data_IF_294284902318
#
_entry.id   IF_294284902318
#
_cell.length_a   1.000
_cell.length_b   1.000
_cell.length_c   1.000
_cell.angle_alpha   90.00
_cell.angle_beta   90.00
_cell.angle_gamma   90.00
#
_symmetry.space_group_name_H-M   'P 1'
#
loop_
_entity.id
_entity.type
_entity.pdbx_description
1 polymer ?
#
# COMPACT_ATOMS: atom_id res chain seq x y z
N UNK A 1 4.66 -10.45 -11.32
CA UNK A 1 3.91 -10.94 -10.33
C UNK A 1 4.17 -12.28 -9.17
N UNK A 2 4.02 -11.30 -8.23
CA UNK A 2 5.08 -12.28 -7.11
C UNK A 2 3.78 -11.93 -5.68
N UNK A 3 3.76 -12.60 -4.69
CA UNK A 3 3.44 -12.19 -3.86
C UNK A 3 3.32 -11.00 -2.64
N UNK A 4 2.65 -9.93 -2.87
CA UNK A 4 3.39 -8.29 -3.23
C UNK A 4 2.14 -7.32 -2.90
N UNK A 5 2.18 -6.32 -2.37
CA UNK A 5 1.17 -5.93 -2.59
C UNK A 5 0.43 -5.77 -4.04
N UNK A 6 1.44 -5.42 -5.06
CA UNK A 6 0.88 -4.67 -6.68
C UNK A 6 -0.18 -6.43 -6.86
N UNK A 7 0.52 -7.06 -6.39
CA UNK A 7 -0.47 -8.66 -7.31
C UNK A 7 -2.01 -8.25 -6.36
N UNK A 8 -1.79 -8.52 -4.65
CA UNK A 8 -2.61 -8.52 -4.40
C UNK A 8 -4.33 -7.51 -4.10
N UNK A 9 -3.72 -5.88 -5.20
CA UNK A 9 -4.55 -4.98 -5.49
C UNK A 9 -4.99 -5.60 -6.67
N UNK A 10 -3.94 -5.57 -7.95
CA UNK A 10 -4.52 -5.92 -8.91
C UNK A 10 -5.09 -7.37 -9.44
N UNK A 11 -5.01 -8.38 -8.89
CA UNK A 11 -5.17 -9.89 -9.47
C UNK A 11 -6.62 -9.49 -9.98
N UNK A 12 -7.95 -8.90 -9.47
CA UNK A 12 -8.79 -9.48 -10.27
C UNK A 12 -9.57 -8.23 -11.14
N UNK A 13 -8.51 -6.91 -11.41
CA UNK A 13 -8.73 -6.06 -12.33
C UNK A 13 -8.61 -7.52 -13.91
N UNK A 14 -7.87 -8.24 -13.55
CA UNK A 14 -8.22 -9.10 -14.80
C UNK A 14 -9.22 -10.19 -15.47
N UNK A 15 -10.02 -10.61 -14.55
CA UNK A 15 -11.44 -11.46 -14.06
C UNK A 15 -12.49 -10.14 -14.67
N UNK A 16 -12.26 -8.74 -14.36
CA UNK A 16 -13.22 -7.42 -14.85
C UNK A 16 -12.82 -7.10 -15.81
N UNK A 17 -12.13 -6.95 -16.82
CA UNK A 17 -11.45 -6.68 -17.84
C UNK A 17 -12.06 -6.35 -19.26
N UNK A 18 -12.70 -5.83 -20.17
CA UNK A 18 -13.35 -5.74 -21.02
C UNK A 18 -12.25 -6.34 -22.40
N UNK A 19 -12.73 -7.73 -22.29
CA UNK A 19 -11.64 -8.46 -23.71
C UNK A 19 -11.97 -8.75 -24.88
N UNK A 20 -13.16 -7.76 -25.38
CA UNK A 20 -13.88 -7.15 -26.55
C UNK A 20 -12.85 -6.36 -27.10
N UNK A 21 -12.45 -5.43 -26.00
CA UNK A 21 -12.07 -4.08 -27.00
C UNK A 21 -10.67 -4.28 -26.56
N UNK A 22 -10.20 -4.99 -25.41
CA UNK A 22 -8.53 -5.12 -25.34
C UNK A 22 -8.28 -6.55 -25.17
N UNK A 23 -6.65 -6.64 -25.73
CA UNK A 23 -5.84 -7.81 -25.55
C UNK A 23 -5.10 -7.58 -24.11
N UNK A 24 -4.69 -8.68 -23.32
CA UNK A 24 -3.88 -8.17 -22.07
C UNK A 24 -2.94 -9.36 -21.80
N UNK A 25 -1.79 -8.51 -22.28
CA UNK A 25 -0.50 -8.67 -22.04
C UNK A 25 0.01 -8.72 -20.83
N UNK A 26 1.04 -9.95 -19.66
CA UNK A 26 1.56 -9.92 -18.90
C UNK A 26 3.05 -10.19 -18.94
N UNK A 27 3.96 -9.06 -18.79
CA UNK A 27 5.44 -9.18 -18.75
C UNK A 27 6.07 -9.51 -17.47
N UNK A 28 6.34 -10.71 -17.31
CA UNK A 28 6.64 -10.82 -15.92
C UNK A 28 7.71 -11.67 -15.37
N UNK A 29 8.90 -11.19 -14.02
CA UNK A 29 9.85 -11.19 -13.79
C UNK A 29 9.75 -11.33 -11.93
N UNK A 30 10.38 -12.68 -11.89
CA UNK A 30 10.66 -12.99 -10.26
C UNK A 30 9.18 -13.08 -9.82
N UNK A 31 8.47 -13.57 -10.34
CA UNK A 31 7.31 -14.29 -9.90
C UNK A 31 7.06 -15.84 -9.14
N UNK A 32 5.85 -15.63 -8.06
CA UNK A 32 5.45 -16.73 -7.52
C UNK A 32 4.33 -17.59 -8.55
N UNK A 33 4.25 -19.13 -8.71
CA UNK A 33 4.12 -20.07 -9.74
C UNK A 33 2.16 -19.61 -9.12
N UNK A 34 1.83 -19.57 -7.44
CA UNK A 34 0.43 -19.69 -7.30
C UNK A 34 -0.31 -18.33 -7.28
N UNK A 35 0.97 -17.16 -7.74
CA UNK A 35 0.28 -16.02 -8.38
C UNK A 35 0.17 -15.62 -9.53
N UNK A 36 0.51 -17.03 -10.52
CA UNK A 36 0.35 -16.90 -11.74
C UNK A 36 -0.95 -17.74 -12.16
N UNK A 37 -0.57 -18.78 -11.50
CA UNK A 37 -2.16 -19.42 -11.55
C UNK A 37 -3.86 -18.82 -11.55
N UNK A 38 -3.28 -17.81 -10.67
CA UNK A 38 -4.41 -17.08 -10.42
C UNK A 38 -4.92 -16.04 -11.40
N UNK A 39 -3.88 -15.47 -12.18
CA UNK A 39 -3.90 -14.75 -13.09
C UNK A 39 -4.15 -14.94 -14.61
N UNK A 40 -3.68 -16.22 -14.86
CA UNK A 40 -2.88 -16.60 -16.18
C UNK A 40 -4.34 -16.87 -17.15
N UNK A 41 -5.55 -17.57 -16.77
CA UNK A 41 -6.85 -17.00 -16.79
C UNK A 41 -7.89 -16.29 -17.17
N UNK A 42 -7.23 -15.32 -17.24
CA UNK A 42 -7.56 -13.73 -17.06
C UNK A 42 -7.11 -12.90 -18.34
N UNK A 43 -6.03 -13.51 -18.79
CA UNK A 43 -5.31 -12.95 -19.46
C UNK A 43 -4.93 -13.54 -20.81
N UNK A 44 -4.60 -13.05 -22.04
CA UNK A 44 -4.66 -13.13 -23.24
C UNK A 44 -3.48 -14.05 -23.08
N UNK A 45 -2.40 -13.44 -23.00
CA UNK A 45 -0.79 -14.02 -22.98
C UNK A 45 -0.43 -13.80 -21.45
N UNK A 46 0.68 -14.63 -21.27
CA UNK A 46 1.68 -14.20 -20.03
C UNK A 46 3.32 -14.72 -20.69
N UNK A 47 4.15 -13.65 -20.64
CA UNK A 47 5.64 -13.69 -20.80
C UNK A 47 6.30 -13.66 -19.68
N UNK A 48 6.87 -14.98 -19.48
CA UNK A 48 8.01 -14.84 -18.79
C UNK A 48 9.09 -14.28 -18.69
N UNK A 49 9.61 -13.17 -18.66
CA UNK A 49 11.10 -12.39 -18.70
C UNK A 49 12.12 -12.28 -17.33
N UNK A 50 11.87 -13.31 -16.69
CA UNK A 50 12.97 -13.76 -15.81
C UNK A 50 14.20 -13.57 -15.66
N UNK A 51 14.39 -14.72 -16.85
CA UNK A 51 16.08 -14.82 -17.65
C UNK A 51 16.58 -13.61 -18.57
N UNK A 52 15.93 -13.16 -18.81
CA UNK A 52 16.01 -11.96 -20.08
C UNK A 52 16.82 -10.94 -18.99
N UNK A 53 17.88 -10.34 -20.14
CA UNK A 53 18.18 -8.84 -19.45
C UNK A 53 17.27 -7.85 -20.00
N UNK A 54 17.70 -6.79 -20.26
CA UNK A 54 17.36 -5.52 -20.22
C UNK A 54 16.83 -5.26 -21.82
N UNK A 55 17.63 -5.55 -22.64
CA UNK A 55 17.91 -5.48 -24.39
C UNK A 55 17.07 -7.04 -24.69
N UNK A 56 17.25 -7.76 -24.12
CA UNK A 56 16.28 -8.93 -24.23
C UNK A 56 14.64 -8.85 -24.30
N UNK A 57 14.26 -8.49 -22.43
CA UNK A 57 13.52 -7.75 -22.84
C UNK A 57 12.68 -6.85 -23.41
N UNK A 58 13.31 -5.51 -23.82
CA UNK A 58 12.95 -5.01 -24.96
C UNK A 58 12.59 -5.29 -26.17
N UNK A 59 13.32 -5.86 -27.01
CA UNK A 59 13.41 -6.49 -27.89
C UNK A 59 12.25 -7.99 -27.87
N UNK A 60 11.50 -8.19 -27.30
CA UNK A 60 10.31 -8.74 -26.74
C UNK A 60 9.29 -7.84 -26.39
N UNK A 61 9.42 -6.68 -25.83
CA UNK A 61 8.56 -5.76 -25.58
C UNK A 61 7.71 -4.86 -27.06
N UNK A 62 9.03 -4.70 -27.88
CA UNK A 62 9.05 -4.24 -29.37
C UNK A 62 8.32 -5.87 -30.13
N UNK A 63 8.27 -6.58 -29.82
CA UNK A 63 7.56 -7.55 -31.04
C UNK A 63 6.24 -8.22 -30.73
N UNK A 64 5.69 -7.26 -29.95
CA UNK A 64 4.13 -7.51 -29.56
C UNK A 64 3.22 -6.12 -30.03
N UNK A 65 3.95 -5.01 -30.69
CA UNK A 65 3.33 -3.72 -31.11
C UNK A 65 2.53 -2.86 -30.35
N UNK A 66 3.39 -3.09 -28.62
CA UNK A 66 2.30 -2.51 -28.04
C UNK A 66 1.50 -1.38 -27.79
N UNK A 67 0.03 -0.95 -27.73
CA UNK A 67 -0.44 0.19 -27.91
C UNK A 67 0.00 0.84 -26.40
N UNK A 68 0.00 0.07 -25.47
CA UNK A 68 -0.37 0.72 -23.80
C UNK A 68 0.77 -0.55 -23.73
N UNK A 69 1.30 0.24 -22.64
CA UNK A 69 2.34 -0.72 -21.87
C UNK A 69 2.50 0.36 -19.99
N UNK A 70 1.80 -0.43 -19.59
CA UNK A 70 1.25 0.00 -17.67
C UNK A 70 2.96 -0.64 -17.23
N UNK A 71 3.53 -0.06 -16.60
CA UNK A 71 4.71 -0.12 -15.80
C UNK A 71 4.39 -0.51 -13.95
N UNK A 72 4.12 -1.61 -13.70
CA UNK A 72 3.79 -1.79 -12.18
C UNK A 72 5.05 -1.44 -11.05
N UNK A 73 5.90 -1.26 -11.70
CA UNK A 73 7.23 -1.43 -10.61
C UNK A 73 8.13 -0.36 -10.65
N UNK A 74 8.01 0.66 -11.89
CA UNK A 74 8.91 1.97 -11.88
C UNK A 74 10.33 1.74 -10.64
N UNK A 75 10.02 2.87 -9.63
CA UNK A 75 11.33 3.02 -9.01
C UNK A 75 11.52 1.99 -7.65
N UNK A 76 10.82 0.61 -7.98
CA UNK A 76 10.89 -0.28 -6.46
C UNK A 76 12.35 -1.03 -6.80
N UNK A 77 13.08 -2.08 -5.88
CA UNK A 77 13.98 -3.17 -6.17
C UNK A 77 13.97 -3.56 -7.04
N UNK A 78 14.60 -4.12 -8.05
CA UNK A 78 14.38 -5.20 -8.84
C UNK A 78 13.56 -4.42 -10.26
N UNK A 79 13.26 -3.11 -10.33
CA UNK A 79 12.23 -2.21 -11.82
C UNK A 79 12.84 -3.09 -13.29
N UNK A 80 11.78 -3.09 -13.82
CA UNK A 80 12.69 -3.51 -15.42
C UNK A 80 12.78 -1.99 -16.18
N UNK A 81 12.81 -0.87 -15.32
CA UNK A 81 12.55 0.94 -15.87
C UNK A 81 13.66 0.71 -17.43
N UNK A 82 14.66 0.56 -17.53
CA UNK A 82 15.89 0.57 -17.97
C UNK A 82 15.23 -0.40 -19.47
N UNK A 83 14.65 -1.02 -19.18
CA UNK A 83 13.96 -1.83 -20.61
C UNK A 83 12.95 -0.84 -21.31
N UNK A 84 12.43 -0.04 -20.66
CA UNK A 84 11.49 1.17 -21.22
C UNK A 84 12.24 2.25 -22.22
N UNK A 85 13.50 2.31 -21.21
CA UNK A 85 14.45 4.03 -22.11
C UNK A 85 13.94 3.93 -23.78
N UNK A 86 14.11 2.87 -24.30
CA UNK A 86 13.89 2.67 -25.82
C UNK A 86 12.32 3.15 -26.58
N UNK A 87 11.60 3.45 -25.88
CA UNK A 87 9.94 3.37 -25.74
C UNK A 87 9.25 2.09 -26.45
N UNK A 88 9.45 1.25 -26.00
CA UNK A 88 9.03 -0.21 -26.75
C UNK A 88 7.38 -0.39 -26.92
N UNK A 89 6.77 0.58 -26.69
CA UNK A 89 5.03 1.00 -27.04
C UNK A 89 5.03 2.15 -26.88
N UNK A 90 3.50 2.31 -27.85
CA UNK A 90 3.12 3.58 -28.36
C UNK A 90 2.68 4.69 -26.98
N UNK A 91 2.06 4.31 -25.86
CA UNK A 91 2.13 4.63 -24.61
C UNK A 91 2.53 3.89 -23.55
N UNK A 92 3.50 4.78 -22.98
CA UNK A 92 3.80 3.94 -21.12
C UNK A 92 3.33 4.65 -19.97
N UNK A 93 2.94 3.74 -19.43
CA UNK A 93 2.25 4.61 -18.33
C UNK A 93 2.58 3.94 -17.05
N UNK A 94 3.25 5.19 -16.16
CA UNK A 94 3.24 4.56 -14.79
C UNK A 94 2.13 4.52 -14.04
N UNK A 95 2.45 3.22 -13.09
CA UNK A 95 0.95 2.86 -12.09
C UNK A 95 1.25 2.12 -10.72
N UNK A 96 0.74 2.54 -9.98
CA UNK A 96 0.32 1.97 -8.47
C UNK A 96 1.77 1.17 -7.77
N UNK A 97 3.11 0.86 -8.44
CA UNK A 97 4.05 0.26 -7.30
C UNK A 97 5.18 1.25 -7.06
N UNK A 98 5.12 2.57 -7.73
CA UNK A 98 5.76 3.55 -6.99
C UNK A 98 4.75 5.01 -6.43
N UNK A 99 5.08 5.47 -5.25
CA UNK A 99 3.79 6.44 -5.37
C UNK A 99 4.51 7.90 -5.33
N UNK A 100 5.16 8.44 -6.59
CA UNK A 100 5.60 9.63 -7.21
C UNK A 100 5.91 9.39 -8.76
N UNK A 101 6.93 10.50 -8.64
CA UNK A 101 7.07 10.38 -10.47
C UNK A 101 8.60 9.69 -10.44
N UNK A 102 8.55 9.08 -11.48
CA UNK A 102 9.71 8.12 -12.13
C UNK A 102 10.94 9.12 -12.12
N UNK A 103 10.62 10.44 -12.61
CA UNK A 103 11.75 11.50 -13.01
C UNK A 103 12.53 10.69 -14.39
N UNK A 104 11.82 10.13 -15.07
CA UNK A 104 12.06 9.66 -16.43
C UNK A 104 11.30 10.69 -17.61
N UNK A 105 11.85 10.77 -19.06
CA UNK A 105 11.14 11.27 -19.98
C UNK A 105 10.74 10.01 -20.67
N UNK A 106 10.36 9.11 -20.68
CA UNK A 106 9.75 7.89 -21.60
C UNK A 106 8.39 7.50 -20.95
N UNK A 107 8.05 7.73 -19.54
CA UNK A 107 6.70 7.59 -19.21
C UNK A 107 5.92 8.76 -19.76
N UNK A 108 4.85 8.56 -20.51
CA UNK A 108 3.28 9.78 -21.43
C UNK A 108 2.60 10.15 -20.00
N UNK A 109 2.11 9.19 -19.30
CA UNK A 109 1.36 9.35 -18.38
C UNK A 109 2.04 8.38 -16.63
N UNK A 110 0.98 8.62 -15.65
CA UNK A 110 1.00 8.10 -14.21
C UNK A 110 -0.64 8.21 -14.02
N UNK A 111 -0.73 6.96 -13.93
CA UNK A 111 -2.58 6.77 -13.16
C UNK A 111 -2.13 7.12 -11.74
N UNK A 112 -3.50 8.25 -11.65
CA UNK A 112 -3.69 9.24 -10.43
C UNK A 112 -4.65 9.48 -9.94
N UNK A 113 -5.43 9.94 -9.12
CA UNK A 113 -6.34 10.51 -8.60
C UNK A 113 -6.15 12.35 -8.38
N UNK A 114 -6.95 13.15 -7.91
CA UNK A 114 -7.14 14.15 -8.07
C UNK A 114 -6.95 14.65 -6.45
N UNK A 115 -7.00 13.65 -5.45
CA UNK A 115 -6.27 14.00 -4.14
C UNK A 115 -4.62 13.35 -4.21
N UNK A 116 -4.40 12.78 -4.74
CA UNK A 116 -3.20 12.13 -4.59
C UNK A 116 -2.22 13.17 -5.05
N UNK A 117 -2.53 13.37 -6.12
CA UNK A 117 -1.89 14.33 -6.88
C UNK A 117 -2.55 15.56 -7.58
N UNK A 118 -3.11 16.59 -6.98
CA UNK A 118 -3.77 17.83 -7.44
C UNK A 118 -3.01 18.20 -8.70
N UNK A 119 -3.90 18.74 -9.20
CA UNK A 119 -3.26 19.54 -10.77
C UNK A 119 -1.90 20.65 -10.12
N UNK A 120 -1.96 21.20 -9.15
CA UNK A 120 -0.84 22.04 -8.53
C UNK A 120 0.39 21.27 -8.28
N UNK A 121 0.21 20.05 -8.42
CA UNK A 121 1.32 19.17 -7.87
C UNK A 121 2.18 19.03 -9.61
N UNK A 122 1.58 19.05 -10.38
CA UNK A 122 1.96 18.53 -11.88
C UNK A 122 3.88 19.15 -12.30
N UNK A 123 3.77 20.11 -12.05
CA UNK A 123 4.94 20.78 -11.99
C UNK A 123 6.34 19.84 -11.61
N UNK A 124 6.37 18.88 -10.28
CA UNK A 124 7.04 17.89 -9.57
C UNK A 124 6.79 16.62 -10.53
N UNK A 125 6.32 16.28 -11.61
CA UNK A 125 6.18 15.29 -11.96
C UNK A 125 6.46 15.65 -13.61
N UNK A 126 7.71 14.60 -14.01
CA UNK A 126 7.48 13.99 -16.23
C UNK A 126 6.52 13.97 -16.39
N UNK A 127 5.86 12.49 -16.09
CA UNK A 127 4.55 12.11 -16.29
C UNK A 127 3.66 13.35 -16.44
N UNK A 128 2.65 12.93 -17.50
CA UNK A 128 1.41 13.87 -17.60
C UNK A 128 0.19 13.20 -16.31
N UNK A 129 -0.31 13.44 -15.39
CA UNK A 129 -1.48 13.03 -14.92
C UNK A 129 -2.60 12.70 -16.25
N UNK A 130 -3.13 11.02 -15.20
CA UNK A 130 -3.71 10.22 -15.82
C UNK A 130 -4.85 9.63 -14.77
N UNK A 131 -5.76 10.73 -14.69
CA UNK A 131 -6.84 10.21 -13.67
C UNK A 131 -8.14 9.54 -13.67
N UNK A 132 -7.91 8.62 -12.88
CA UNK A 132 -9.01 7.91 -12.06
C UNK A 132 -10.15 8.51 -11.65
N UNK A 133 -11.88 8.12 -12.11
CA UNK A 133 -12.66 8.56 -11.77
C UNK A 133 -12.86 7.90 -10.09
N UNK A 134 -12.79 8.98 -9.14
CA UNK A 134 -12.24 8.51 -7.84
C UNK A 134 -11.06 8.19 -7.27
N UNK A 135 -10.72 7.12 -6.20
CA UNK A 135 -9.33 6.53 -6.27
C UNK A 135 -8.65 5.79 -7.29
N UNK A 136 -7.84 6.10 -7.41
CA UNK A 136 -6.33 5.50 -8.69
C UNK A 136 -6.02 4.19 -7.81
N UNK A 137 -6.23 3.96 -6.40
CA UNK A 137 -5.67 2.61 -5.71
C UNK A 137 -6.65 1.72 -5.99
N UNK A 138 -6.69 0.64 -6.93
CA UNK A 138 -7.53 -0.61 -6.94
C UNK A 138 -7.28 -1.29 -5.91
N UNK A 139 -8.17 -1.98 -5.59
CA UNK A 139 -8.23 -3.17 -4.75
C UNK A 139 -8.69 -4.69 -5.23
N UNK A 140 -8.76 -5.87 -4.30
CA UNK A 140 -9.08 -7.17 -5.40
C UNK A 140 -10.51 -7.04 -4.82
N UNK A 141 -11.89 -5.75 -4.63
CA UNK A 141 -13.25 -6.13 -4.58
C UNK A 141 -13.58 -6.52 -2.76
N UNK A 142 -14.74 -7.25 -3.28
CA UNK A 142 -15.70 -7.76 -1.99
C UNK A 142 -15.16 -8.87 -1.68
N UNK A 143 -14.28 -8.74 -0.03
CA UNK A 143 -14.34 -10.39 0.61
C UNK A 143 -15.28 -10.31 1.31
N UNK A 144 -15.88 -11.74 1.69
CA UNK A 144 -16.57 -12.25 2.38
C UNK A 144 -16.18 -12.33 3.66
N UNK A 145 -16.68 -11.72 4.94
CA UNK A 145 -15.70 -12.00 6.22
C UNK A 145 -16.75 -13.61 6.56
N UNK A 146 -15.37 -14.21 7.10
CA UNK A 146 -16.25 -15.09 7.81
C UNK A 146 -16.27 -14.81 8.82
N UNK A 147 -17.04 -15.41 10.49
CA UNK A 147 -16.72 -15.24 11.55
C UNK A 147 -15.54 -15.46 12.39
N UNK A 148 -15.01 -14.72 13.53
CA UNK A 148 -13.65 -14.79 14.09
C UNK A 148 -13.32 -16.07 14.55
N UNK A 149 -12.34 -16.33 14.06
CA UNK A 149 -11.78 -17.49 14.17
C UNK A 149 -10.82 -17.41 15.59
N UNK A 150 -9.94 -16.44 15.52
CA UNK A 150 -9.28 -16.03 16.80
C UNK A 150 -9.82 -15.05 18.03
N UNK A 151 -8.81 -15.01 19.40
CA UNK A 151 -9.57 -14.37 20.14
C UNK A 151 -7.87 -13.59 20.13
N UNK A 152 -8.33 -11.92 21.19
CA UNK A 152 -7.10 -11.11 21.42
C UNK A 152 -5.99 -11.80 22.43
N UNK A 153 -6.51 -12.80 23.36
CA UNK A 153 -5.75 -13.76 24.01
C UNK A 153 -4.68 -14.79 22.87
N UNK A 154 -5.30 -14.92 21.92
CA UNK A 154 -4.12 -15.36 21.24
C UNK A 154 -2.91 -14.69 20.47
N UNK A 155 -2.98 -13.32 20.99
CA UNK A 155 -1.95 -12.43 20.68
C UNK A 155 -1.57 -11.85 21.72
N UNK A 156 -1.69 -11.95 22.87
CA UNK A 156 -1.43 -12.08 24.26
C UNK A 156 -1.64 -10.51 24.16
N UNK A 157 -3.00 -10.52 24.40
CA UNK A 157 -3.77 -9.25 24.54
C UNK A 157 -5.26 -9.63 25.08
N UNK A 158 -5.70 -8.58 26.57
CA UNK A 158 -6.62 -8.87 27.30
C UNK A 158 -7.94 -8.52 26.63
N UNK A 159 -8.49 -9.58 26.74
CA UNK A 159 -10.35 -9.32 25.99
C UNK A 159 -10.14 -8.15 25.68
N UNK A 160 -10.57 -7.13 27.14
CA UNK A 160 -11.43 -6.00 27.28
C UNK A 160 -10.21 -4.80 26.97
N UNK A 161 -8.99 -5.41 26.32
CA UNK A 161 -8.14 -3.98 26.08
C UNK A 161 -8.26 -3.92 24.45
N UNK A 162 -8.56 -2.01 24.39
CA UNK A 162 -8.50 -1.47 23.58
C UNK A 162 -7.29 -1.65 22.36
N UNK A 163 -7.46 -1.87 21.22
CA UNK A 163 -5.95 -2.20 20.50
C UNK A 163 -5.74 -0.66 19.37
N UNK A 164 -5.38 -0.05 19.42
CA UNK A 164 -4.59 0.84 18.00
C UNK A 164 -3.26 -0.31 17.48
N UNK A 165 -3.76 -0.02 16.61
CA UNK A 165 -2.46 -0.46 15.84
C UNK A 165 -2.02 0.04 14.47
N UNK A 166 -0.39 -0.25 14.03
CA UNK A 166 0.24 0.35 12.88
C UNK A 166 0.93 -0.72 12.14
N UNK A 167 0.48 -1.35 10.94
CA UNK A 167 1.09 -2.61 10.80
C UNK A 167 1.92 -2.02 9.76
N UNK A 168 2.13 -0.93 9.79
CA UNK A 168 3.18 -0.16 8.67
C UNK A 168 4.64 -0.79 8.78
N UNK A 169 5.55 -0.71 7.94
CA UNK A 169 6.69 -0.88 7.87
C UNK A 169 7.47 0.15 8.65
N UNK A 170 8.54 -0.10 9.61
CA UNK A 170 9.12 0.35 10.33
C UNK A 170 10.01 2.22 10.37
N UNK A 171 10.12 1.93 9.29
CA UNK A 171 10.77 3.58 8.40
C UNK A 171 9.67 4.14 7.73
N UNK A 172 8.26 3.81 8.27
CA UNK A 172 7.22 4.72 7.57
C UNK A 172 6.92 5.67 9.11
N UNK A 173 7.73 4.78 9.95
CA UNK A 173 7.38 5.65 11.54
C UNK A 173 8.08 6.63 12.24
N UNK A 174 8.20 7.96 11.44
CA UNK A 174 9.33 8.99 12.40
C UNK A 174 8.68 9.26 13.55
N UNK A 175 9.14 10.38 13.93
CA UNK A 175 9.43 10.87 15.55
C UNK A 175 7.94 11.39 16.23
N UNK A 176 7.28 12.42 15.04
CA UNK A 176 6.43 13.07 14.85
C UNK A 176 5.26 12.21 15.55
N UNK A 177 4.88 11.62 14.35
CA UNK A 177 3.76 10.83 13.91
C UNK A 177 4.08 9.76 15.24
N UNK A 178 4.94 9.20 16.19
CA UNK A 178 5.34 7.93 17.48
C UNK A 178 5.31 9.31 18.46
N UNK A 179 5.40 10.14 18.54
CA UNK A 179 4.82 11.17 19.62
C UNK A 179 3.48 11.42 19.73
N UNK A 180 2.80 11.51 18.59
CA UNK A 180 1.27 11.46 18.77
C UNK A 180 0.30 10.38 19.06
N UNK A 181 1.04 8.98 18.92
CA UNK A 181 0.27 7.89 18.90
C UNK A 181 1.18 7.24 21.02
N UNK A 182 1.84 8.44 21.24
CA UNK A 182 2.41 8.20 22.92
C UNK A 182 1.60 9.30 23.57
N UNK A 183 1.25 10.43 22.76
CA UNK A 183 0.10 10.83 23.63
C UNK A 183 -1.49 10.03 23.92
N UNK A 184 -1.89 9.70 22.91
CA UNK A 184 -2.82 8.64 22.54
C UNK A 184 -3.03 7.56 23.86
N UNK A 185 -1.86 7.02 24.05
CA UNK A 185 -1.54 6.12 24.65
C UNK A 185 -1.61 6.30 26.37
N UNK A 186 -1.12 7.75 26.93
CA UNK A 186 -0.54 7.90 27.96
C UNK A 186 -2.17 8.33 28.18
N UNK A 187 -3.45 9.71 27.33
CA UNK A 187 -4.34 9.56 27.89
C UNK A 187 -5.42 8.71 27.95
N UNK A 188 -5.40 7.52 27.21
CA UNK A 188 -6.51 6.26 27.21
C UNK A 188 -5.60 4.56 28.14
N UNK A 189 -6.36 4.60 28.87
CA UNK A 189 -5.50 3.59 30.29
C UNK A 189 -5.35 2.20 30.02
N UNK A 190 -6.38 1.73 29.29
CA UNK A 190 -7.05 0.37 28.71
C UNK A 190 -7.34 0.28 27.19
N UNK A 191 -5.10 0.43 26.73
CA UNK A 191 -5.43 0.64 25.67
C UNK A 191 -3.96 0.00 24.96
N UNK A 192 -3.48 -0.73 23.94
CA UNK A 192 -2.09 -1.12 23.71
C UNK A 192 -1.91 -0.48 21.93
N UNK A 193 -0.93 -0.59 21.83
CA UNK A 193 -0.23 0.10 20.31
C UNK A 193 0.55 -1.20 20.33
N UNK A 194 -0.11 -1.92 18.69
CA UNK A 194 -0.08 -3.02 17.84
C UNK A 194 0.43 -2.73 16.64
N UNK A 195 2.19 -2.67 16.80
CA UNK A 195 3.17 -2.31 15.50
C UNK A 195 3.89 -3.96 14.89
N UNK A 196 3.71 -3.92 13.79
CA UNK A 196 4.45 -4.64 12.43
C UNK A 196 6.11 -4.95 13.43
N UNK A 197 6.87 -6.00 13.99
CA UNK A 197 7.95 -6.58 13.91
C UNK A 197 8.78 -6.62 12.80
N UNK A 198 9.82 -5.69 12.65
CA UNK A 198 11.00 -5.63 11.15
C UNK A 198 11.93 -6.05 11.69
N UNK A 199 12.86 -6.04 12.75
CA UNK A 199 13.66 -6.76 13.70
C UNK A 199 13.94 -6.24 14.76
N UNK A 200 14.80 -7.02 15.52
CA UNK A 200 14.97 -6.27 16.97
C UNK A 200 15.36 -4.86 17.57
N UNK A 201 15.92 -4.38 16.33
CA UNK A 201 17.04 -2.98 16.66
C UNK A 201 15.16 -2.23 16.44
N UNK A 202 14.62 -2.63 16.15
CA UNK A 202 13.53 -1.66 15.70
C UNK A 202 12.65 -1.52 17.20
N UNK A 203 12.54 -2.95 17.71
CA UNK A 203 11.57 -3.34 18.85
C UNK A 203 12.73 -2.31 19.95
N UNK A 204 13.56 -2.49 20.01
CA UNK A 204 14.76 -1.75 20.69
C UNK A 204 14.34 -0.41 21.31
N UNK A 205 14.32 0.00 19.97
CA UNK A 205 14.46 1.49 19.43
C UNK A 205 13.03 2.16 20.04
N UNK A 206 12.00 1.71 19.45
CA UNK A 206 10.78 2.13 19.97
C UNK A 206 10.50 1.93 21.39
N UNK A 207 10.82 0.73 22.06
CA UNK A 207 10.90 0.56 23.60
C UNK A 207 11.67 2.01 24.81
N UNK A 208 12.89 2.04 23.68
CA UNK A 208 13.41 2.96 24.76
C UNK A 208 12.75 4.17 24.22
N UNK A 209 12.45 4.42 23.64
CA UNK A 209 11.86 5.54 23.15
C UNK A 209 10.46 5.95 24.40
N UNK A 210 9.67 5.01 23.96
CA UNK A 210 8.24 4.84 24.61
C UNK A 210 8.61 4.89 26.30
N UNK A 211 9.72 4.45 26.54
CA UNK A 211 10.16 4.54 28.27
C UNK A 211 10.40 5.46 29.07
N UNK A 212 11.56 6.32 27.94
CA UNK A 212 11.63 7.67 28.22
C UNK A 212 10.33 8.75 28.11
N UNK A 213 9.38 8.22 27.47
CA UNK A 213 8.32 9.54 27.54
C UNK A 213 7.09 8.54 28.19
N UNK A 214 7.74 7.91 29.67
CA UNK A 214 6.66 7.52 30.56
C UNK A 214 5.58 6.53 29.64
N UNK A 215 5.80 5.84 28.60
CA UNK A 215 4.50 4.83 28.38
C UNK A 215 5.51 3.42 28.61
N UNK A 216 4.99 2.47 29.36
CA UNK A 216 5.12 1.12 29.97
C UNK A 216 5.35 0.17 28.68
N UNK A 217 6.57 -0.93 28.54
CA UNK A 217 6.88 -1.28 27.34
C UNK A 217 5.74 -2.21 27.14
N UNK A 218 5.00 -3.11 27.90
CA UNK A 218 3.69 -3.73 27.83
C UNK A 218 2.13 -2.77 26.93
N UNK A 219 2.43 -1.39 27.34
CA UNK A 219 1.58 -0.52 26.04
C UNK A 219 1.93 -0.73 24.34
N UNK A 220 2.96 -1.10 24.39
CA UNK A 220 3.27 -1.69 23.02
C UNK A 220 4.00 -3.14 22.49
N UNK A 221 2.67 -3.65 21.65
CA UNK A 221 2.94 -5.04 21.15
C UNK A 221 3.61 -4.62 19.90
N UNK A 222 4.44 -5.94 19.78
CA UNK A 222 4.72 -6.09 18.16
C UNK A 222 4.44 -7.83 17.77
N UNK A 223 4.49 -7.74 16.89
CA UNK A 223 4.13 -9.00 16.37
C UNK A 223 4.79 -9.00 14.50
N UNK A 224 5.27 -10.36 14.37
CA UNK A 224 6.02 -10.95 13.41
C UNK A 224 4.96 -10.57 12.38
N UNK A 225 5.82 -10.31 10.51
CA UNK A 225 5.19 -11.06 9.33
C UNK A 225 4.34 -12.46 9.58
N UNK A 226 3.23 -11.92 9.46
CA UNK A 226 2.18 -13.48 9.21
C UNK A 226 1.73 -13.32 7.45
N UNK A 227 1.43 -14.62 7.30
CA UNK A 227 0.51 -14.71 5.91
C UNK A 227 -0.55 -13.59 5.72
N UNK A 228 -1.43 -13.50 4.55
CA UNK A 228 -2.39 -12.84 3.92
C UNK A 228 -3.53 -13.27 4.86
N UNK A 229 -3.58 -14.48 5.09
CA UNK A 229 -4.92 -14.50 5.71
C UNK A 229 -5.30 -14.17 7.25
N UNK A 230 -3.84 -14.81 8.10
CA UNK A 230 -3.84 -14.56 9.16
C UNK A 230 -3.76 -13.35 9.47
N UNK A 231 -3.08 -12.25 8.76
CA UNK A 231 -2.90 -11.01 9.17
C UNK A 231 -4.41 -10.16 8.86
N UNK A 232 -5.37 -10.46 8.02
CA UNK A 232 -6.79 -10.49 7.76
C UNK A 232 -6.73 -10.41 9.02
N UNK A 233 -6.81 -12.05 9.78
CA UNK A 233 -7.53 -12.53 10.71
C UNK A 233 -7.38 -11.66 12.06
N UNK A 234 -6.15 -10.86 12.36
CA UNK A 234 -5.79 -10.26 13.44
C UNK A 234 -6.18 -9.16 13.17
N UNK A 235 -6.37 -8.29 12.29
CA UNK A 235 -7.12 -6.60 12.18
C UNK A 235 -8.24 -6.85 12.24
N UNK A 236 -8.84 -7.71 12.51
CA UNK A 236 -10.30 -7.98 13.44
C UNK A 236 -10.46 -7.67 14.29
N UNK A 237 -9.47 -7.74 15.25
CA UNK A 237 -9.18 -7.46 16.71
C UNK A 237 -9.05 -5.89 17.35
N UNK A 238 -8.36 -4.85 15.94
CA UNK A 238 -8.13 -3.96 16.09
C UNK A 238 -9.28 -2.65 15.91
N UNK A 239 -9.03 -1.88 16.90
CA UNK A 239 -10.60 -1.08 17.28
C UNK A 239 -9.96 0.41 15.91
N UNK A 240 -8.79 1.14 16.09
CA UNK A 240 -8.70 2.09 15.21
C UNK A 240 -7.24 1.59 14.76
N UNK A 241 -6.87 1.70 13.71
CA UNK A 241 -5.81 2.09 12.56
C UNK A 241 -5.12 3.17 12.66
N UNK A 242 -3.70 3.60 13.44
CA UNK A 242 -2.91 4.47 13.00
C UNK A 242 -1.81 4.23 12.00
N UNK A 243 -2.31 5.88 10.86
CA UNK A 243 -1.76 5.56 9.70
C UNK A 243 -0.54 6.40 10.01
N UNK A 244 0.34 6.43 9.01
CA UNK A 244 2.30 7.43 9.58
C UNK A 244 2.04 8.23 8.47
N UNK A 245 2.84 9.06 8.56
CA UNK A 245 2.29 10.83 8.11
C UNK A 245 3.35 10.88 6.43
N UNK A 246 4.72 10.88 6.93
CA UNK A 246 5.36 10.53 5.55
C UNK A 246 4.73 10.02 4.57
N UNK A 247 4.98 8.74 4.82
CA UNK A 247 4.67 7.38 4.13
C UNK A 247 3.59 6.59 4.55
N UNK A 248 2.10 7.23 4.27
CA UNK A 248 1.05 6.46 4.50
C UNK A 248 0.83 5.03 4.42
N UNK A 249 0.23 3.82 5.10
CA UNK A 249 0.01 2.88 4.44
C UNK A 249 -0.88 3.20 3.45
N UNK A 250 -0.83 2.15 2.48
CA UNK A 250 -1.37 1.67 1.57
C UNK A 250 -2.37 0.83 1.33
N UNK A 251 -1.92 -0.88 0.69
CA UNK A 251 -2.04 -1.60 1.17
C UNK A 251 -2.37 -1.79 2.56
N UNK A 252 -2.18 -1.38 3.27
CA UNK A 252 -2.17 -1.48 4.75
C UNK A 252 -3.53 -1.18 5.09
N UNK A 253 -3.97 0.45 4.62
CA UNK A 253 -4.99 1.11 4.52
C UNK A 253 -5.51 0.19 4.32
N UNK A 254 -6.02 -0.01 2.69
CA UNK A 254 -6.85 -0.92 2.44
C UNK A 254 -7.20 -2.19 3.19
N UNK A 255 -6.40 -2.84 3.39
CA UNK A 255 -6.63 -4.21 4.22
C UNK A 255 -7.24 -3.63 5.54
N UNK A 256 -7.27 -2.76 6.35
CA UNK A 256 -7.59 -2.53 7.85
C UNK A 256 -8.91 -1.92 7.29
N UNK A 257 -9.46 -1.04 6.12
CA UNK A 257 -10.81 -0.59 5.68
C UNK A 257 -11.73 -1.51 5.41
N UNK A 258 -10.65 -2.63 4.79
CA UNK A 258 -11.56 -4.26 3.75
C UNK A 258 -12.11 -4.52 5.53
N UNK A 259 -11.73 -4.71 6.91
CA UNK A 259 -11.75 -5.16 7.58
C UNK A 259 -12.97 -4.80 8.72
N UNK A 260 -13.81 -3.62 7.97
CA UNK A 260 -13.97 -2.06 8.89
C UNK A 260 -13.83 -2.44 9.59
N UNK A 261 -11.93 -1.57 10.00
CA UNK A 261 -11.06 -0.83 10.76
C UNK A 261 -11.18 0.51 10.70
N UNK A 262 -11.60 1.55 11.02
CA UNK A 262 -11.57 2.95 11.01
C UNK A 262 -9.92 2.54 10.73
N UNK A 263 -9.54 4.04 9.67
CA UNK A 263 -7.94 4.20 9.84
C UNK A 263 -8.09 6.20 10.02
N UNK A 264 -6.96 6.51 10.67
CA UNK A 264 -7.00 7.64 11.03
C UNK A 264 -6.00 8.05 10.25
N UNK A 265 -5.58 9.24 9.42
CA UNK A 265 -4.70 10.06 8.97
C UNK A 265 -4.49 11.14 8.81
N UNK A 266 -2.86 11.44 8.75
CA UNK A 266 -2.69 12.87 8.66
C UNK A 266 -2.75 13.62 7.18
N UNK A 267 -2.86 15.09 6.67
CA UNK A 267 -3.79 15.70 5.78
C UNK A 267 -2.11 15.24 5.23
N UNK A 268 -1.69 14.87 4.22
CA UNK A 268 -0.20 15.20 3.30
C UNK A 268 0.22 15.82 2.35
N UNK A 269 1.10 15.92 1.99
CA UNK A 269 1.83 17.31 1.00
C UNK A 269 2.48 16.64 -0.66
N UNK A 270 2.33 15.41 -0.69
CA UNK A 270 2.82 14.62 -1.38
C UNK A 270 2.04 13.71 -1.76
N UNK A 271 2.38 12.71 -2.72
CA UNK A 271 0.96 11.28 -3.02
C UNK A 271 1.89 10.21 -2.04
N UNK A 272 2.44 9.85 -1.65
CA UNK A 272 2.98 8.86 -0.60
C UNK A 272 2.50 9.41 0.50
N UNK A 273 2.24 10.46 1.00
CA UNK A 273 1.42 11.27 2.10
C UNK A 273 0.11 11.57 2.49
N UNK A 274 -0.68 11.18 0.93
CA UNK A 274 -1.88 11.66 0.88
C UNK A 274 -2.68 10.69 0.40
N UNK A 275 -1.91 9.05 0.57
CA UNK A 275 -2.80 7.58 -0.61
C UNK A 275 -3.85 7.24 0.53
N UNK A 276 -3.94 7.47 2.12
CA UNK A 276 -5.17 7.01 3.06
C UNK A 276 -6.02 8.05 2.96
N UNK A 277 -5.83 9.31 3.07
CA UNK A 277 -6.85 10.21 2.41
C UNK A 277 -7.38 9.86 1.17
N UNK A 278 -6.86 9.82 0.03
CA UNK A 278 -7.47 9.99 -1.18
C UNK A 278 -8.53 8.26 -0.58
N UNK A 279 -8.49 7.42 0.26
CA UNK A 279 -8.77 5.96 0.43
C UNK A 279 -10.26 6.63 0.79
N UNK A 280 -9.88 7.18 2.29
CA UNK A 280 -11.04 8.01 3.20
C UNK A 280 -11.78 8.84 2.48
N UNK A 281 -11.27 9.88 1.80
CA UNK A 281 -12.12 10.94 1.46
C UNK A 281 -13.56 9.72 0.50
N UNK A 282 -12.69 8.95 -0.50
CA UNK A 282 -13.83 8.14 -1.64
C UNK A 282 -14.78 7.55 -1.14
N UNK A 283 -14.33 6.97 0.48
CA UNK A 283 -15.37 6.42 1.36
C UNK A 283 -15.82 7.22 1.60
N UNK A 284 -16.44 8.65 1.77
CA UNK A 284 -16.90 9.62 2.25
C UNK A 284 -16.77 9.41 3.88
N UNK A 285 -15.37 9.30 4.43
CA UNK A 285 -15.15 9.25 5.61
C UNK A 285 -13.91 10.32 5.90
N UNK A 286 -14.02 11.44 5.72
CA UNK A 286 -13.59 13.10 5.67
C UNK A 286 -13.17 13.12 7.06
N UNK A 287 -13.86 12.51 8.06
CA UNK A 287 -13.83 13.13 9.60
C UNK A 287 -12.95 12.02 10.38
N UNK A 288 -11.96 11.26 9.16
CA UNK A 288 -10.98 10.41 9.66
C UNK A 288 -9.58 10.97 9.37
N UNK A 289 -10.08 12.37 8.44
CA UNK A 289 -8.85 12.84 7.93
C UNK A 289 -8.08 13.80 8.73
N UNK A 290 -7.36 14.05 9.99
CA UNK A 290 -6.61 15.28 10.68
C UNK A 290 -5.75 16.05 10.09
N UNK A 291 -5.96 17.10 10.74
CA UNK A 291 -5.71 18.56 9.70
C UNK A 291 -4.35 19.09 10.63
N UNK A 292 -4.00 18.37 11.39
CA UNK A 292 -2.78 18.71 12.37
C UNK A 292 -2.74 17.57 13.45
N UNK A 293 -1.33 17.53 13.97
CA UNK A 293 -1.06 16.69 14.88
C UNK A 293 -2.13 16.72 16.61
N UNK A 294 -2.36 18.24 16.82
CA UNK A 294 -3.35 17.94 17.65
C UNK A 294 -4.76 17.54 17.49
N UNK A 295 -4.79 17.51 16.21
CA UNK A 295 -6.26 16.83 15.28
C UNK A 295 -5.96 15.47 15.68
N UNK A 296 -5.14 15.08 14.60
CA UNK A 296 -4.83 13.29 15.01
C UNK A 296 -5.04 12.73 16.27
N UNK A 297 -4.27 13.73 17.38
CA UNK A 297 -4.62 13.12 18.73
C UNK A 297 -5.95 13.10 19.27
N UNK A 298 -6.63 14.26 18.56
CA UNK A 298 -8.14 14.02 19.35
C UNK A 298 -9.49 13.17 18.97
N UNK A 299 -8.55 12.35 17.17
CA UNK A 299 -10.12 11.64 17.01
C UNK A 299 -9.28 10.18 17.56
#
# INVERSE_FOLDING_TARGET
MRNHPTFHLLKNIFKFHNRIDFNICIFSYNHDDKCLEDIKQNVDEFIDITTKNNLETTTILKSYDLDILIDLSILIPNNRMQALETKPARLIISYLGYPGTSGADFYDYIITDEIVTPESSQKYYTEKFLYMPGCYQINDGVRKFEKLKTKKSDYEISPDTSVLASFNQAFKIDRAIFDCWLKILYTCENTVLWLLEENELMKKNIHDYAEKNDIKKERIIFMKRLNREDHIERLKHVRLALDTRIYNGHTTTTDALQCAVPVICLEGEHFASRVSMSLLKNLKLDDLVASSYEDYVAL
#
